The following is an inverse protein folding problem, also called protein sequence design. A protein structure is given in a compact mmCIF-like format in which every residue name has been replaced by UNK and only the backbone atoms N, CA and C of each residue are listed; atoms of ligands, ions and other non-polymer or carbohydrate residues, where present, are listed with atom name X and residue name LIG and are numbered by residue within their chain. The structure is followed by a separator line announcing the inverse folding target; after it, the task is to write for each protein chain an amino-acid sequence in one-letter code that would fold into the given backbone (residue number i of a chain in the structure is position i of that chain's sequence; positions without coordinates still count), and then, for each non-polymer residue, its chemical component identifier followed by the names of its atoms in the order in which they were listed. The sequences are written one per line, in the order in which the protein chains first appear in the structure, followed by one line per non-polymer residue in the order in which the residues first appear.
data_IF_123569528350
#
_entry.id   IF_123569528350
#
_cell.length_a   1.000
_cell.length_b   1.000
_cell.length_c   1.000
_cell.angle_alpha   90.00
_cell.angle_beta   90.00
_cell.angle_gamma   90.00
#
_symmetry.space_group_name_H-M   'P 1'
#
loop_
_entity.id
_entity.type
_entity.pdbx_description
1 polymer ?
#
# COMPACT_ATOMS: atom_id res chain seq x y z
N UNK A 1 22.02 -31.45 -10.58
CA UNK A 1 21.37 -31.04 -9.89
C UNK A 1 19.89 -31.10 -9.91
N UNK A 2 19.12 -31.87 -8.87
CA UNK A 2 17.47 -31.95 -9.71
C UNK A 2 16.80 -31.18 -9.62
N UNK A 3 15.49 -30.93 -10.20
CA UNK A 3 14.67 -30.32 -10.06
C UNK A 3 14.36 -29.54 -9.18
N UNK A 4 13.82 -30.13 -8.18
CA UNK A 4 13.45 -29.78 -6.59
C UNK A 4 14.50 -28.38 -6.28
N UNK A 5 15.85 -28.45 -6.54
CA UNK A 5 16.63 -27.89 -5.59
C UNK A 5 16.62 -26.65 -6.40
N UNK A 6 16.42 -26.50 -7.81
CA UNK A 6 16.18 -25.02 -8.55
C UNK A 6 15.52 -24.56 -8.47
N UNK A 7 14.17 -25.30 -7.95
CA UNK A 7 12.87 -24.67 -7.13
C UNK A 7 12.85 -24.21 -5.83
N UNK A 8 13.66 -24.74 -5.33
CA UNK A 8 14.03 -24.28 -3.70
C UNK A 8 14.86 -22.89 -3.79
N UNK A 9 16.11 -23.15 -4.82
CA UNK A 9 16.54 -21.93 -4.85
C UNK A 9 15.96 -20.29 -5.49
N UNK A 10 15.06 -21.00 -6.67
CA UNK A 10 14.58 -19.67 -6.79
C UNK A 10 13.00 -18.75 -6.16
N UNK A 11 12.91 -20.14 -4.92
CA UNK A 11 12.13 -19.84 -3.99
C UNK A 11 12.51 -18.69 -2.97
N UNK A 12 14.01 -19.35 -2.55
CA UNK A 12 15.31 -18.62 -1.86
C UNK A 12 14.97 -16.98 -2.55
N UNK A 13 15.28 -16.96 -3.41
CA UNK A 13 16.40 -15.91 -4.22
C UNK A 13 14.85 -15.11 -4.66
N UNK A 14 13.67 -15.12 -4.29
CA UNK A 14 12.63 -14.34 -4.69
C UNK A 14 11.99 -13.87 -3.57
N UNK A 15 12.51 -14.54 -2.21
CA UNK A 15 12.08 -13.92 -1.40
C UNK A 15 13.14 -13.08 -0.82
N UNK A 16 14.57 -13.49 -0.68
CA UNK A 16 15.67 -12.11 -1.04
C UNK A 16 15.14 -11.13 -1.98
N UNK A 17 14.72 -11.47 -2.88
CA UNK A 17 14.69 -10.04 -3.87
C UNK A 17 13.89 -9.36 -2.96
N UNK A 18 12.53 -9.51 -2.79
CA UNK A 18 11.36 -8.78 -1.67
C UNK A 18 11.76 -8.53 -0.68
N UNK A 19 12.74 -9.05 0.14
CA UNK A 19 12.95 -8.38 1.15
C UNK A 19 14.24 -7.26 0.85
N UNK A 20 14.63 -7.20 -0.25
CA UNK A 20 15.42 -6.09 -0.97
C UNK A 20 14.67 -5.08 -1.39
N UNK A 21 13.50 -5.02 -1.88
CA UNK A 21 12.44 -4.38 -2.59
C UNK A 21 11.86 -4.59 -1.69
N UNK A 22 12.20 -3.31 -0.70
CA UNK A 22 10.58 -2.88 0.81
C UNK A 22 9.23 -3.70 0.13
N UNK A 23 8.34 -4.91 0.19
CA UNK A 23 7.61 -5.07 -0.53
C UNK A 23 5.88 -4.43 0.03
N UNK A 24 6.22 -3.23 -0.30
CA UNK A 24 4.77 -2.54 -0.30
C UNK A 24 4.31 -2.78 -1.30
N UNK A 25 2.88 -3.49 -1.35
CA UNK A 25 1.79 -3.26 -2.68
C UNK A 25 1.14 -2.33 -2.60
N UNK A 26 0.27 -1.97 -3.47
CA UNK A 26 -0.61 -0.86 -3.37
C UNK A 26 -1.66 -1.42 -4.71
N UNK A 27 -2.60 -1.59 -4.51
CA UNK A 27 -4.05 -1.50 -5.73
C UNK A 27 -4.74 -0.44 -5.36
N UNK A 28 -5.44 -0.08 -6.50
CA UNK A 28 -6.24 0.83 -6.47
C UNK A 28 -7.69 0.42 -7.55
N UNK A 29 -8.55 -0.06 -7.33
CA UNK A 29 -9.68 -0.46 -8.12
C UNK A 29 -10.76 0.99 -7.94
N UNK A 30 -11.47 1.19 -9.28
CA UNK A 30 -12.31 2.47 -9.46
C UNK A 30 -13.81 1.46 -9.37
N UNK A 31 -14.36 2.03 -8.37
CA UNK A 31 -16.28 1.17 -8.24
C UNK A 31 -17.02 2.32 -8.79
N UNK A 32 -18.23 1.93 -8.83
CA UNK A 32 -19.23 2.92 -9.23
C UNK A 32 -19.44 3.66 -8.73
N UNK A 33 -18.71 4.04 -7.31
CA UNK A 33 -18.81 5.20 -6.50
C UNK A 33 -17.41 4.97 -5.54
N UNK A 34 -16.18 6.13 -6.22
CA UNK A 34 -15.42 6.03 -5.49
C UNK A 34 -14.11 5.04 -6.07
N UNK A 35 -13.59 4.29 -5.06
CA UNK A 35 -12.23 3.51 -5.19
C UNK A 35 -12.06 2.67 -4.15
N UNK A 36 -11.69 1.38 -4.11
CA UNK A 36 -11.33 0.39 -3.63
C UNK A 36 -9.96 0.47 -3.28
N UNK A 37 -8.86 1.05 -2.34
CA UNK A 37 -7.20 1.17 -2.24
C UNK A 37 -7.18 -0.14 -1.74
N UNK A 38 -6.02 -1.13 -1.75
CA UNK A 38 -5.64 -1.76 -0.93
C UNK A 38 -4.42 -1.62 -0.91
N UNK A 39 -3.67 -1.85 0.29
CA UNK A 39 -2.57 -1.62 0.56
C UNK A 39 -1.59 -2.97 1.75
N UNK A 40 -0.79 -3.77 0.99
CA UNK A 40 0.18 -4.98 2.02
C UNK A 40 1.63 -4.72 2.41
N UNK A 41 1.52 -5.05 3.51
CA UNK A 41 3.53 -4.97 3.61
C UNK A 41 3.89 -6.36 4.78
N UNK A 42 4.63 -7.34 4.00
CA UNK A 42 5.37 -7.94 4.65
C UNK A 42 5.51 -8.32 6.35
N UNK A 43 5.52 -6.39 6.88
CA UNK A 43 6.20 -6.81 8.21
C UNK A 43 4.92 -5.49 9.06
N UNK A 44 5.29 -5.12 10.23
CA UNK A 44 4.79 -4.35 10.70
C UNK A 44 5.06 -3.08 10.48
N UNK A 45 4.53 -2.08 10.44
CA UNK A 45 4.74 -0.64 9.72
C UNK A 45 4.07 0.35 10.69
N UNK A 46 4.69 0.58 11.94
CA UNK A 46 3.80 1.87 12.73
C UNK A 46 4.36 2.83 12.60
N UNK A 47 3.21 3.80 12.14
CA UNK A 47 2.90 4.78 11.68
C UNK A 47 2.84 5.37 10.45
N UNK A 48 2.86 3.91 9.47
CA UNK A 48 2.17 3.94 7.73
C UNK A 48 0.74 4.60 7.87
N UNK A 49 -0.08 3.62 8.94
CA UNK A 49 -1.39 4.10 8.73
C UNK A 49 -1.74 5.42 8.02
N UNK A 50 -1.04 6.16 9.40
CA UNK A 50 -1.28 7.42 9.26
C UNK A 50 -0.86 8.60 8.12
N UNK A 51 0.31 8.43 7.40
CA UNK A 51 0.80 8.40 6.24
C UNK A 51 0.06 8.31 5.00
N UNK A 52 -0.57 6.98 5.21
CA UNK A 52 -1.54 6.79 4.12
C UNK A 52 -2.77 7.52 4.26
N UNK A 53 -3.10 7.94 5.37
CA UNK A 53 -4.55 8.59 5.65
C UNK A 53 -4.41 10.48 5.64
N UNK A 54 -3.22 10.76 5.76
CA UNK A 54 -2.64 11.75 5.69
C UNK A 54 -2.56 12.18 3.87
N UNK A 55 -2.23 11.40 3.16
CA UNK A 55 -2.30 10.88 1.58
C UNK A 55 -3.90 11.34 0.96
N UNK A 56 -4.98 10.61 1.83
CA UNK A 56 -5.97 10.23 1.34
C UNK A 56 -6.75 12.04 1.66
N UNK A 57 -6.75 12.39 2.91
CA UNK A 57 -6.98 14.20 3.19
C UNK A 57 -6.21 15.03 2.29
N UNK A 58 -5.13 14.90 1.72
CA UNK A 58 -4.75 15.95 0.38
C UNK A 58 -5.19 15.58 -0.78
N UNK A 59 -5.61 14.41 -0.34
CA UNK A 59 -6.37 14.27 -1.78
C UNK A 59 -7.82 14.48 -1.84
N UNK A 60 -8.33 14.70 -1.02
CA UNK A 60 -9.48 15.02 -0.70
C UNK A 60 -10.83 13.80 -0.56
N UNK A 61 -10.19 12.53 -0.46
CA UNK A 61 -10.84 11.04 -0.28
C UNK A 61 -11.19 10.95 1.04
N UNK A 62 -12.89 10.84 0.96
CA UNK A 62 -13.40 10.98 1.80
C UNK A 62 -13.60 9.39 2.07
N UNK A 63 -12.92 8.51 3.24
CA UNK A 63 -12.83 7.03 3.66
C UNK A 63 -14.44 6.76 3.73
N UNK A 64 -15.26 6.03 3.45
CA UNK A 64 -16.62 5.04 3.86
C UNK A 64 -16.07 4.05 4.64
N UNK A 65 -15.66 3.15 4.35
CA UNK A 65 -15.14 1.97 5.24
C UNK A 65 -13.48 1.69 5.28
N UNK A 66 -13.41 1.22 6.53
CA UNK A 66 -11.91 0.85 5.97
C UNK A 66 -11.36 -0.64 7.08
N UNK A 67 -10.64 -1.31 6.65
CA UNK A 67 -10.06 -2.15 7.49
C UNK A 67 -8.78 -2.29 7.78
N UNK A 68 -8.02 -2.48 8.85
CA UNK A 68 -6.65 -2.07 8.78
C UNK A 68 -6.73 -3.86 10.07
N UNK A 69 -5.08 -4.26 9.51
CA UNK A 69 -4.61 -4.88 10.40
C UNK A 69 -2.87 -4.33 10.49
N UNK A 70 -2.56 -4.42 11.79
CA UNK A 70 -0.95 -4.08 11.63
C UNK A 70 -0.21 -4.91 13.01
N UNK A 71 -0.96 -6.29 12.84
CA UNK A 71 -0.34 -7.39 13.75
C UNK A 71 0.97 -8.33 13.27
N UNK A 72 1.78 -8.44 12.88
CA UNK A 72 3.09 -9.05 12.47
C UNK A 72 3.29 -8.53 10.91
N UNK A 73 2.12 -7.59 9.75
CA UNK A 73 2.21 -7.31 9.05
C UNK A 73 1.20 -6.13 9.16
N UNK A 74 1.52 -5.26 8.23
CA UNK A 74 0.33 -4.23 7.98
C UNK A 74 -0.33 -4.39 6.51
N UNK A 75 -1.51 -4.56 6.84
CA UNK A 75 -2.70 -4.44 5.68
C UNK A 75 -3.41 -3.54 5.78
N UNK A 76 -4.06 -2.82 4.67
CA UNK A 76 -5.24 -1.74 4.82
C UNK A 76 -6.09 -1.95 3.54
N UNK A 77 -7.31 -1.73 3.92
CA UNK A 77 -8.05 -1.88 2.93
C UNK A 77 -9.01 -0.81 2.89
N UNK A 78 -9.54 0.16 2.30
CA UNK A 78 -10.35 1.14 2.25
C UNK A 78 -11.18 1.87 1.24
N UNK A 79 -12.53 1.65 0.99
CA UNK A 79 -13.24 2.30 0.27
C UNK A 79 -13.62 3.83 0.64
N UNK A 80 -13.00 4.85 -0.48
CA UNK A 80 -12.72 6.14 -0.20
C UNK A 80 -13.68 6.55 -1.53
N UNK A 81 -14.46 7.70 -1.67
CA UNK A 81 -15.00 8.16 -2.68
C UNK A 81 -14.52 9.64 -2.93
N UNK A 82 -14.85 10.53 -4.36
CA UNK A 82 -14.31 11.95 -4.50
C UNK A 82 -15.63 12.45 -3.61
N UNK A 83 -15.21 13.92 -3.19
CA UNK A 83 -15.83 14.50 -2.61
C UNK A 83 -17.12 15.50 -3.90
N UNK A 84 -18.44 15.36 -3.22
CA UNK A 84 -19.37 15.34 -4.36
C UNK A 84 -19.21 16.71 -4.95
N UNK A 85 -18.41 17.69 -4.97
CA UNK A 85 -18.18 19.00 -5.17
C UNK A 85 -16.90 18.89 -5.98
N UNK A 86 -15.86 17.84 -5.65
CA UNK A 86 -14.02 18.17 -5.94
C UNK A 86 -14.18 18.24 -7.50
N UNK A 87 -12.89 18.04 -7.87
CA UNK A 87 -12.09 17.82 -8.92
C UNK A 87 -12.31 16.01 -9.01
N UNK A 88 -12.67 15.32 -10.55
CA UNK A 88 -12.84 14.03 -10.32
C UNK A 88 -11.23 13.17 -10.07
N UNK A 89 -11.40 12.75 -9.40
CA UNK A 89 -10.12 12.07 -8.71
C UNK A 89 -9.67 10.79 -9.78
N UNK A 90 -8.52 10.79 -10.76
CA UNK A 90 -7.93 9.69 -11.00
C UNK A 90 -7.55 8.51 -10.14
N UNK A 91 -7.83 7.41 -10.44
CA UNK A 91 -7.79 6.19 -9.97
C UNK A 91 -5.63 5.75 -9.92
N UNK A 92 -5.16 6.46 -11.14
CA UNK A 92 -3.56 6.47 -10.55
C UNK A 92 -3.03 7.61 -10.08
N UNK A 93 -3.86 8.61 -9.62
CA UNK A 93 -3.48 9.63 -8.98
C UNK A 93 -3.21 8.96 -7.64
N UNK A 94 -4.92 8.45 -7.13
CA UNK A 94 -4.72 7.94 -5.76
C UNK A 94 -3.69 6.31 -5.22
N UNK A 95 -3.48 6.10 -6.51
CA UNK A 95 -2.15 4.74 -6.36
C UNK A 95 -0.91 6.01 -6.32
N UNK A 96 -0.72 6.59 -6.89
CA UNK A 96 0.34 7.47 -6.93
C UNK A 96 0.71 8.41 -5.31
N UNK A 97 -0.20 8.47 -5.09
CA UNK A 97 -0.28 9.56 -4.00
C UNK A 97 0.22 8.53 -2.70
N UNK A 98 -1.07 7.35 -2.98
CA UNK A 98 -0.85 6.43 -1.44
C UNK A 98 0.82 5.34 -1.97
N UNK A 99 1.27 5.18 -2.56
CA UNK A 99 3.04 4.83 -3.30
C UNK A 99 3.85 5.68 -2.53
N UNK A 100 3.79 7.21 -2.71
CA UNK A 100 5.19 8.35 -2.26
C UNK A 100 4.47 8.11 -0.80
N UNK A 101 3.19 8.00 -0.33
CA UNK A 101 3.16 8.29 1.16
C UNK A 101 4.07 7.35 1.88
N UNK A 102 3.78 5.76 1.04
CA UNK A 102 4.79 4.52 1.75
C UNK A 102 6.35 4.70 1.02
N UNK A 103 6.13 5.35 0.59
CA UNK A 103 7.97 5.83 -0.20
C UNK A 103 8.51 6.98 1.30
N UNK A 104 7.59 8.05 1.26
CA UNK A 104 8.04 9.10 2.63
C UNK A 104 8.62 8.50 3.60
N UNK A 105 7.19 7.71 3.97
CA UNK A 105 7.34 6.87 5.59
C UNK A 105 8.65 6.39 5.26
N UNK A 106 8.81 5.25 4.50
CA UNK A 106 9.91 4.51 4.12
C UNK A 106 11.57 5.26 4.33
N UNK A 107 11.46 6.34 4.24
CA UNK A 107 12.65 7.05 4.04
C UNK A 107 13.13 7.65 5.18
N UNK A 108 12.16 7.93 6.03
CA UNK A 108 12.02 9.04 7.34
C UNK A 108 12.13 7.89 8.60
N UNK A 109 11.82 6.63 8.44
CA UNK A 109 11.86 5.23 9.43
C UNK A 109 13.17 4.72 9.17
N UNK A 110 14.14 4.93 8.16
CA UNK A 110 15.25 4.61 8.38
C UNK A 110 16.52 5.50 8.71
N UNK A 111 15.85 6.15 9.68
CA UNK A 111 16.58 7.82 10.33
C UNK A 111 16.62 7.41 11.76
N UNK A 112 16.29 6.91 12.28
CA UNK A 112 15.89 6.40 13.90
C UNK A 112 17.06 4.65 14.25
#
# INVERSE_FOLDING_TARGET
VSREHKRAAVHENLQLLRSITHSHAVTVETLEKGFLVNVSSEKSCPGLLVSILEAFEELGLNVLEARVSCVDSFRLEAVGEDEENGEIIDAQVVKQAVSQAIKNWSESSEQD
#
